data_IF_859884961409
#
_entry.id   IF_859884961409
#
_cell.length_a   1.000
_cell.length_b   1.000
_cell.length_c   1.000
_cell.angle_alpha   90.00
_cell.angle_beta   90.00
_cell.angle_gamma   90.00
#
_symmetry.space_group_name_H-M   'P 1'
#
loop_
_entity.id
_entity.type
_entity.pdbx_description
1 polymer ?
#
# COMPACT_ATOMS: atom_id res chain seq x y z
N UNK A 1 -12.36 -8.12 4.10
CA UNK A 1 -13.73 -8.76 4.42
C UNK A 1 -14.93 -7.34 4.55
N UNK A 2 -15.41 -7.83 3.34
CA UNK A 2 -16.87 -6.81 3.43
C UNK A 2 -17.81 -6.27 4.67
N UNK A 3 -17.58 -5.43 5.20
CA UNK A 3 -18.70 -5.54 6.45
C UNK A 3 -19.83 -4.45 6.36
N UNK A 4 -20.88 -5.36 5.99
CA UNK A 4 -22.20 -4.22 5.70
C UNK A 4 -22.81 -3.64 7.08
N UNK A 5 -22.40 -2.38 7.48
CA UNK A 5 -23.17 -1.80 9.07
C UNK A 5 -24.66 -1.40 8.80
N UNK A 6 -25.32 -1.51 9.71
CA UNK A 6 -26.51 -1.29 9.76
C UNK A 6 -26.01 0.48 10.26
N UNK A 7 -27.60 1.32 10.15
CA UNK A 7 -27.72 2.38 10.92
C UNK A 7 -27.59 2.51 12.51
N UNK A 8 -26.78 3.37 13.29
CA UNK A 8 -26.31 3.36 14.53
C UNK A 8 -26.03 1.57 15.16
N UNK A 9 -25.25 1.03 14.27
CA UNK A 9 -24.36 -0.22 14.29
C UNK A 9 -22.68 0.18 15.07
N UNK A 10 -22.33 -0.54 16.11
CA UNK A 10 -21.04 -0.31 16.78
C UNK A 10 -20.88 -1.42 17.24
N UNK A 11 -19.46 -1.69 17.23
CA UNK A 11 -19.08 -3.00 18.36
C UNK A 11 -18.56 -2.45 19.47
N UNK A 12 -17.93 -3.95 20.20
CA UNK A 12 -17.50 -3.61 21.95
C UNK A 12 -15.96 -2.88 21.35
N UNK A 13 -16.03 -1.66 21.92
CA UNK A 13 -14.73 -1.33 22.32
C UNK A 13 -13.57 -2.51 22.95
N UNK A 14 -12.07 -2.46 21.92
CA UNK A 14 -11.39 -3.58 22.74
C UNK A 14 -9.94 -3.20 21.86
N UNK A 15 -9.03 -3.84 22.98
CA UNK A 15 -7.67 -3.16 22.51
C UNK A 15 -7.24 -4.71 22.10
N UNK A 16 -5.91 -4.37 21.06
CA UNK A 16 -5.54 -5.83 20.42
C UNK A 16 -4.30 -6.04 21.26
N UNK A 17 -4.07 -7.65 21.63
CA UNK A 17 -3.19 -8.33 22.70
C UNK A 17 -2.23 -8.59 22.01
N UNK A 18 -1.00 -8.46 22.62
CA UNK A 18 0.14 -8.46 21.94
C UNK A 18 0.06 -10.20 21.79
N UNK A 19 0.93 -10.33 20.23
CA UNK A 19 0.73 -11.67 19.68
C UNK A 19 2.53 -11.62 18.92
N UNK A 20 3.02 -12.88 19.10
CA UNK A 20 4.08 -12.95 18.10
C UNK A 20 3.70 -13.06 16.36
N UNK A 21 3.86 -12.44 15.63
CA UNK A 21 3.46 -12.41 14.10
C UNK A 21 5.10 -12.70 13.32
N UNK A 22 5.38 -13.94 12.43
CA UNK A 22 5.90 -13.68 11.12
C UNK A 22 5.46 -13.22 9.93
N UNK A 23 6.06 -11.89 9.56
CA UNK A 23 5.71 -11.23 8.52
C UNK A 23 6.48 -11.30 7.26
N UNK A 24 6.68 -11.90 6.42
CA UNK A 24 7.45 -12.28 4.89
C UNK A 24 7.06 -11.13 4.30
N UNK A 25 8.01 -10.52 3.73
CA UNK A 25 7.75 -8.95 3.07
C UNK A 25 7.51 -8.05 4.13
N UNK A 26 7.40 -6.78 2.60
CA UNK A 26 6.52 -5.60 2.92
C UNK A 26 5.07 -5.40 2.54
N UNK A 27 4.24 -5.01 3.20
CA UNK A 27 2.91 -5.21 2.43
C UNK A 27 2.68 -3.48 2.83
N UNK A 28 2.11 -2.40 1.86
CA UNK A 28 2.41 -1.31 1.35
C UNK A 28 0.55 -1.02 1.11
N UNK A 29 0.60 0.22 1.92
CA UNK A 29 -1.16 1.41 1.40
C UNK A 29 -0.12 2.63 1.20
N UNK A 30 -1.21 3.21 0.58
CA UNK A 30 -0.74 4.91 0.15
C UNK A 30 -2.68 5.32 0.07
N UNK A 31 -2.92 6.23 0.91
CA UNK A 31 -3.81 7.33 0.66
C UNK A 31 -3.41 8.82 0.10
N UNK A 32 -4.48 9.34 -0.74
CA UNK A 32 -3.74 10.45 -1.06
C UNK A 32 -4.80 11.29 -0.30
N UNK A 33 -4.21 12.08 0.43
CA UNK A 33 -4.79 13.21 0.78
C UNK A 33 -5.19 14.81 0.25
N UNK A 34 -4.39 14.83 -1.14
CA UNK A 34 -3.90 16.09 -1.52
C UNK A 34 -3.35 15.40 -3.24
N UNK A 35 -3.94 16.51 -4.35
CA UNK A 35 -3.31 16.34 -5.66
C UNK A 35 -3.23 15.24 -6.46
N UNK A 36 -2.82 14.21 -7.31
CA UNK A 36 -2.80 13.27 -7.97
C UNK A 36 -1.49 12.62 -8.02
N UNK A 37 -1.33 10.94 -8.25
CA UNK A 37 -0.42 10.48 -8.27
C UNK A 37 -0.93 9.28 -9.73
N UNK A 38 0.22 9.10 -10.69
CA UNK A 38 -0.15 7.74 -11.66
C UNK A 38 0.51 6.49 -10.84
N UNK A 39 -0.34 5.87 -9.86
CA UNK A 39 0.16 4.32 -9.63
C UNK A 39 0.59 3.39 -10.64
N UNK A 40 1.98 2.57 -10.51
CA UNK A 40 2.09 1.79 -11.42
C UNK A 40 2.21 0.50 -10.83
N UNK A 41 1.34 -0.19 -11.60
CA UNK A 41 1.79 -1.90 -10.47
C UNK A 41 2.24 -3.00 -11.65
N UNK A 42 2.97 -3.56 -10.86
CA UNK A 42 3.78 -4.43 -11.28
C UNK A 42 3.53 -5.93 -11.07
N UNK A 43 3.59 -6.64 -11.80
CA UNK A 43 2.85 -8.49 -11.70
C UNK A 43 4.62 -8.99 -11.00
N UNK A 44 4.42 -10.22 -11.05
CA UNK A 44 5.24 -10.98 -10.07
C UNK A 44 6.37 -11.64 -11.25
N UNK A 45 6.18 -11.20 -12.86
CA UNK A 45 7.37 -11.44 -13.26
C UNK A 45 8.08 -9.85 -13.87
N UNK A 46 7.70 -9.25 -13.12
CA UNK A 46 7.96 -7.50 -13.42
C UNK A 46 7.79 -6.69 -14.76
N UNK A 47 6.77 -7.71 -15.11
CA UNK A 47 5.83 -7.14 -15.90
C UNK A 47 4.58 -5.74 -15.65
N UNK A 48 4.70 -4.35 -16.26
CA UNK A 48 3.24 -3.41 -15.76
C UNK A 48 1.96 -4.15 -16.00
N UNK A 49 1.43 -4.16 -14.87
CA UNK A 49 0.27 -5.14 -14.91
C UNK A 49 -1.04 -3.92 -14.97
N UNK A 50 -0.33 -2.47 -13.79
CA UNK A 50 -1.79 -1.72 -14.77
C UNK A 50 -1.38 -0.18 -14.23
N UNK A 51 -1.66 0.99 -14.76
CA UNK A 51 -1.17 2.00 -14.55
C UNK A 51 -2.74 3.00 -14.40
N UNK A 52 -2.53 3.25 -13.14
CA UNK A 52 -3.98 3.81 -12.77
C UNK A 52 -4.12 5.27 -12.16
N UNK A 53 -4.75 6.68 -12.28
CA UNK A 53 -4.57 7.44 -11.35
C UNK A 53 -5.41 7.62 -10.50
N UNK A 54 -4.67 7.80 -9.47
CA UNK A 54 -5.01 8.06 -8.11
C UNK A 54 -5.16 9.60 -7.44
N UNK A 55 -6.33 9.79 -7.02
CA UNK A 55 -6.61 11.47 -6.80
C UNK A 55 -7.09 11.41 -5.61
N UNK A 56 -7.34 12.37 -4.56
CA UNK A 56 -8.08 12.82 -3.70
C UNK A 56 -8.76 11.82 -2.64
N UNK A 57 -8.70 11.31 -2.23
CA UNK A 57 -9.86 10.28 -1.19
C UNK A 57 -9.23 8.56 -2.23
N UNK A 58 -8.69 8.46 -2.87
CA UNK A 58 -8.32 7.08 -3.32
C UNK A 58 -7.03 6.72 -2.92
N UNK A 59 -7.01 5.16 -2.41
CA UNK A 59 -6.21 4.40 -2.23
C UNK A 59 -5.88 3.36 -3.07
N UNK A 60 -4.27 3.03 -2.33
CA UNK A 60 -3.83 1.45 -3.10
C UNK A 60 -2.95 0.64 -1.90
N UNK A 61 -3.59 -0.50 -2.02
CA UNK A 61 -2.99 -0.81 -0.89
C UNK A 61 -2.65 -2.34 -1.91
N UNK A 62 -1.05 -2.36 -1.68
CA UNK A 62 -0.46 -3.37 -1.99
C UNK A 62 -0.34 -4.38 -1.01
N UNK A 63 -0.65 -6.02 -1.25
CA UNK A 63 -0.24 -7.03 -0.10
C UNK A 63 -0.16 -8.26 -0.53
N UNK A 64 1.04 -8.43 -0.33
CA UNK A 64 2.21 -9.14 -0.99
C UNK A 64 3.37 -9.88 -0.06
N UNK A 65 3.30 -11.19 0.66
CA UNK A 65 4.07 -12.23 0.74
C UNK A 65 5.53 -11.77 0.47
N UNK A 66 5.74 -11.78 -0.89
CA UNK A 66 7.05 -11.23 -1.80
C UNK A 66 6.86 -10.76 -2.99
N UNK A 67 7.41 -10.10 -3.80
CA UNK A 67 7.39 -9.79 -4.98
C UNK A 67 6.60 -8.62 -5.82
N UNK A 68 5.53 -8.58 -4.93
CA UNK A 68 4.27 -7.09 -5.30
C UNK A 68 5.07 -5.97 -6.04
N UNK A 69 5.42 -5.81 -7.08
CA UNK A 69 5.93 -4.03 -7.18
C UNK A 69 5.11 -3.15 -7.52
N UNK A 70 5.14 -2.45 -7.16
CA UNK A 70 4.49 -1.25 -7.23
C UNK A 70 5.76 0.56 -7.64
N UNK A 71 4.76 1.16 -7.83
CA UNK A 71 5.73 3.04 -7.94
C UNK A 71 4.49 3.66 -8.19
N UNK A 72 4.71 5.09 -7.95
CA UNK A 72 3.73 6.18 -8.31
C UNK A 72 5.04 7.50 -8.82
N UNK A 73 4.54 7.92 -9.87
CA UNK A 73 4.52 9.30 -10.35
C UNK A 73 3.76 10.29 -9.81
N UNK A 74 4.41 11.39 -9.30
CA UNK A 74 3.83 12.63 -8.88
C UNK A 74 3.05 13.58 -9.98
N UNK A 75 1.58 13.74 -10.00
CA UNK A 75 1.45 14.26 -11.52
C UNK A 75 1.37 15.61 -11.13
N UNK A 76 1.16 16.09 -9.97
CA UNK A 76 0.38 17.52 -9.41
C UNK A 76 1.53 18.28 -8.51
N UNK A 77 1.41 19.35 -8.18
CA UNK A 77 2.33 19.78 -7.32
C UNK A 77 1.75 20.34 -6.21
N UNK A 78 2.39 20.07 -5.04
CA UNK A 78 1.77 19.70 -3.76
C UNK A 78 0.58 18.80 -3.18
N UNK A 79 1.19 17.81 -3.70
CA UNK A 79 0.30 16.48 -3.79
C UNK A 79 1.05 15.75 -2.36
N UNK A 80 0.38 15.80 -1.71
CA UNK A 80 0.21 14.69 -0.34
C UNK A 80 -0.25 13.65 -0.26
N UNK A 81 0.77 12.32 0.36
CA UNK A 81 0.31 11.77 0.36
C UNK A 81 0.84 10.60 2.10
N UNK A 82 -0.50 9.76 2.54
CA UNK A 82 -0.07 9.09 3.88
C UNK A 82 0.33 7.61 3.12
N UNK A 83 1.58 7.02 3.34
CA UNK A 83 1.98 5.96 2.98
C UNK A 83 2.14 4.93 4.44
N UNK A 84 1.83 3.99 4.54
CA UNK A 84 1.32 3.29 5.56
C UNK A 84 2.43 1.63 4.92
N UNK A 85 3.23 1.14 5.81
CA UNK A 85 4.03 -0.04 5.71
C UNK A 85 4.26 -1.08 6.89
N UNK A 86 3.55 -2.38 6.53
CA UNK A 86 4.28 -2.94 7.73
C UNK A 86 5.45 -3.34 8.02
N UNK A 87 5.92 -3.08 9.45
CA UNK A 87 7.14 -3.21 9.56
C UNK A 87 7.95 -4.52 10.06
N UNK A 88 8.50 -4.92 10.69
CA UNK A 88 9.50 -3.94 10.77
C UNK A 88 10.07 -3.30 9.32
N UNK A 89 10.70 -2.09 9.96
CA UNK A 89 11.53 -1.91 8.64
C UNK A 89 13.32 -1.96 8.51
N UNK A 90 13.77 -2.94 7.91
CA UNK A 90 14.94 -3.47 8.10
C UNK A 90 15.98 -2.97 7.44
N UNK A 91 15.50 -2.16 6.47
CA UNK A 91 16.53 -1.34 5.50
C UNK A 91 16.60 -1.34 3.93
N UNK A 92 16.94 -0.48 3.05
CA UNK A 92 16.70 -1.11 1.55
C UNK A 92 17.38 -2.12 1.13
N UNK A 93 18.55 -2.74 1.10
CA UNK A 93 19.25 -3.94 1.18
C UNK A 93 18.51 -5.14 1.32
N UNK A 94 17.47 -5.09 2.15
CA UNK A 94 16.69 -6.05 3.12
C UNK A 94 15.36 -6.07 2.66
N UNK A 95 14.95 -5.19 2.95
CA UNK A 95 13.07 -4.99 2.02
C UNK A 95 12.87 -4.75 0.60
N UNK A 96 13.85 -3.95 0.04
CA UNK A 96 13.28 -3.78 -1.27
C UNK A 96 14.40 -4.34 -2.47
N UNK A 97 14.02 -4.83 -3.36
CA UNK A 97 14.53 -4.95 -4.61
C UNK A 97 14.11 -3.82 -6.10
N UNK A 98 15.00 -3.21 -6.38
CA UNK A 98 14.78 -2.68 -7.74
C UNK A 98 14.50 -3.00 -9.19
N UNK A 99 13.38 -2.79 -9.29
CA UNK A 99 12.81 -3.42 -10.62
C UNK A 99 13.54 -2.33 -11.95
N UNK A 100 14.56 -2.76 -12.70
CA UNK A 100 15.33 -2.03 -13.34
C UNK A 100 14.79 -2.39 -14.94
N UNK A 101 14.53 -1.34 -15.62
CA UNK A 101 13.68 -1.89 -16.91
C UNK A 101 14.58 -2.53 -17.47
N UNK A 102 13.97 -3.37 -18.44
CA UNK A 102 14.33 -4.44 -19.78
C UNK A 102 14.23 -3.42 -21.06
#
# INVERSE_FOLDING_TARGET
AFLPLKKDQTFKAHKHIEKEVKINGTSEAWVILRGRVKAILYDLDDSVLEEVELKQGDCSITICPVGAGHNYLCLEDNTLVIECKTGPYMGVEKDKEFIENK
#
